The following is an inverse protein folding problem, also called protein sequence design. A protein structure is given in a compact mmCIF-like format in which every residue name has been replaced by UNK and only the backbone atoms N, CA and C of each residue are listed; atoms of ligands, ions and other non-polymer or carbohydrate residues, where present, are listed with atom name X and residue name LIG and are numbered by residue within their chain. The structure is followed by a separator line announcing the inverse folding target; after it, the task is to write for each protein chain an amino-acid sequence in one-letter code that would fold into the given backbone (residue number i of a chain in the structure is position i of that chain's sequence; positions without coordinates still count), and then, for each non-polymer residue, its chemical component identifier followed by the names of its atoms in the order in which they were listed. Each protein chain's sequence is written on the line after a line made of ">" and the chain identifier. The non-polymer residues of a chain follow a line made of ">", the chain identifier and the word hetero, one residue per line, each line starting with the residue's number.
data_IF_402971004717
#
_entry.id   IF_402971004717
#
_cell.length_a   1.000
_cell.length_b   1.000
_cell.length_c   1.000
_cell.angle_alpha   90.00
_cell.angle_beta   90.00
_cell.angle_gamma   90.00
#
_symmetry.space_group_name_H-M   'P 1'
#
loop_
_entity.id
_entity.type
_entity.pdbx_description
1 polymer ?
#
# COMPACT_ATOMS: atom_id res chain seq x y z
N UNK A 1 9.64 -16.77 -11.27
CA UNK A 1 10.59 -16.15 -11.63
C UNK A 1 11.62 -16.32 -10.62
N UNK A 2 11.00 -16.21 -8.78
CA UNK A 2 12.14 -16.30 -7.93
C UNK A 2 12.29 -17.87 -7.58
N UNK A 3 12.04 -18.71 -7.98
CA UNK A 3 11.95 -20.06 -7.65
C UNK A 3 13.84 -20.38 -9.09
N UNK A 4 13.15 -19.89 -10.53
CA UNK A 4 14.30 -19.67 -11.26
C UNK A 4 15.93 -19.01 -10.58
N UNK A 5 15.64 -17.94 -10.44
CA UNK A 5 16.78 -17.15 -9.45
C UNK A 5 17.01 -17.72 -8.71
N UNK A 6 16.78 -18.41 -7.47
CA UNK A 6 16.92 -19.52 -6.53
C UNK A 6 17.58 -20.74 -7.25
N UNK A 7 17.56 -21.35 -7.96
CA UNK A 7 18.19 -22.42 -8.52
C UNK A 7 19.11 -21.75 -9.48
N UNK A 8 19.60 -20.71 -10.16
CA UNK A 8 20.47 -20.35 -11.28
C UNK A 8 21.67 -19.57 -10.14
N UNK A 9 21.19 -19.15 -8.53
CA UNK A 9 22.24 -18.28 -7.90
C UNK A 9 22.58 -19.12 -6.69
N UNK A 10 23.63 -19.56 -6.23
CA UNK A 10 23.22 -20.33 -4.85
C UNK A 10 23.55 -19.32 -3.86
N UNK A 11 23.48 -18.21 -3.85
CA UNK A 11 23.20 -17.46 -2.41
C UNK A 11 22.57 -15.62 -2.81
N UNK A 12 21.39 -15.95 -3.42
CA UNK A 12 20.06 -14.67 -3.43
C UNK A 12 19.71 -14.35 -2.40
N UNK A 13 20.32 -13.19 -1.94
CA UNK A 13 19.99 -12.64 -0.50
C UNK A 13 18.93 -11.71 -0.49
N UNK A 14 18.87 -11.05 -1.39
CA UNK A 14 17.35 -10.37 -1.37
C UNK A 14 16.55 -10.29 -2.98
N UNK A 15 15.33 -10.16 -2.61
CA UNK A 15 14.06 -10.25 -3.63
C UNK A 15 13.69 -8.52 -3.74
N UNK A 16 13.96 -8.23 -4.90
CA UNK A 16 13.09 -6.65 -5.99
C UNK A 16 12.07 -6.87 -6.17
N UNK A 17 10.75 -6.26 -5.30
CA UNK A 17 9.35 -6.48 -6.11
C UNK A 17 8.97 -7.85 -4.59
N UNK A 18 7.66 -8.67 -5.47
CA UNK A 18 7.14 -7.92 -6.18
C UNK A 18 5.90 -6.75 -5.85
N UNK A 19 5.65 -6.49 -6.84
CA UNK A 19 4.74 -5.41 -7.19
C UNK A 19 2.91 -5.76 -6.76
N UNK A 20 2.23 -5.77 -6.48
CA UNK A 20 0.78 -5.45 -6.17
C UNK A 20 0.25 -6.64 -5.37
N UNK A 21 -1.11 -7.43 -4.70
CA UNK A 21 -1.29 -7.94 -4.33
C UNK A 21 -1.28 -9.21 -4.85
N UNK A 22 -1.67 -9.58 -5.68
CA UNK A 22 -1.68 -10.95 -6.60
C UNK A 22 -0.19 -11.22 -6.54
N UNK A 23 0.72 -10.09 -7.41
CA UNK A 23 2.22 -10.86 -7.16
C UNK A 23 2.58 -11.14 -6.05
N UNK A 24 2.50 -10.62 -4.26
CA UNK A 24 2.82 -10.87 -3.71
C UNK A 24 2.10 -12.28 -3.07
N UNK A 25 1.10 -12.28 -3.17
CA UNK A 25 0.46 -13.54 -2.79
C UNK A 25 1.23 -14.80 -3.37
N UNK A 26 1.44 -14.63 -4.89
CA UNK A 26 1.99 -15.79 -5.55
C UNK A 26 3.15 -15.85 -5.06
N UNK A 27 3.93 -14.90 -4.93
CA UNK A 27 5.40 -14.99 -4.65
C UNK A 27 5.60 -15.40 -3.12
N UNK A 28 4.65 -15.43 -2.18
CA UNK A 28 5.07 -16.12 -1.07
C UNK A 28 5.33 -17.45 -0.39
N UNK A 29 5.12 -18.20 -1.32
CA UNK A 29 5.08 -19.80 -0.96
C UNK A 29 7.07 -19.88 -1.73
N UNK A 30 7.28 -19.57 -2.71
CA UNK A 30 8.71 -19.37 -3.17
C UNK A 30 9.49 -18.53 -2.28
N UNK A 31 9.12 -17.29 -1.76
CA UNK A 31 10.10 -16.94 -0.44
C UNK A 31 10.10 -17.62 0.58
N UNK A 32 9.09 -18.36 1.26
CA UNK A 32 9.25 -19.57 2.28
C UNK A 32 10.21 -20.40 1.57
N UNK A 33 9.76 -21.29 0.94
CA UNK A 33 10.57 -22.18 0.52
C UNK A 33 12.69 -22.21 0.10
N UNK A 34 12.69 -20.98 -0.45
CA UNK A 34 13.96 -20.83 -0.45
C UNK A 34 14.80 -20.04 0.68
N UNK A 35 13.74 -19.55 1.82
CA UNK A 35 14.20 -18.53 2.97
C UNK A 35 14.64 -17.48 2.78
N UNK A 36 14.08 -16.86 1.32
CA UNK A 36 14.49 -15.52 1.12
C UNK A 36 13.49 -14.65 1.58
N UNK A 37 14.22 -13.16 1.60
CA UNK A 37 13.55 -12.15 2.04
C UNK A 37 13.24 -10.96 0.86
N UNK A 38 11.87 -10.68 0.65
CA UNK A 38 11.96 -9.65 -0.39
C UNK A 38 11.30 -8.35 0.28
N UNK A 39 11.92 -6.84 -0.63
CA UNK A 39 11.72 -5.81 -0.28
C UNK A 39 10.29 -5.46 -1.84
N UNK A 40 9.24 -5.21 -1.08
CA UNK A 40 8.32 -4.78 -2.16
C UNK A 40 8.12 -3.51 -2.12
N UNK A 41 7.90 -2.65 -3.47
CA UNK A 41 7.91 -1.82 -3.43
C UNK A 41 6.55 -0.98 -3.34
N UNK A 42 5.44 -1.73 -3.53
CA UNK A 42 4.08 -1.28 -3.82
C UNK A 42 2.99 -2.27 -3.38
N UNK A 43 2.15 -2.32 -2.40
CA UNK A 43 0.88 -2.78 -1.98
C UNK A 43 -0.20 -2.11 -1.65
N UNK A 44 -1.37 -1.88 -2.39
CA UNK A 44 -2.73 -1.31 -1.86
C UNK A 44 -3.11 -1.73 -0.46
N UNK A 45 -2.57 -2.71 0.05
CA UNK A 45 -3.49 -3.66 0.72
C UNK A 45 -2.52 -3.61 2.32
N UNK A 46 -3.26 -3.20 3.71
CA UNK A 46 -2.74 -2.73 5.03
C UNK A 46 -2.37 -4.13 5.25
N UNK A 47 -3.46 -5.19 5.08
CA UNK A 47 -3.67 -6.42 5.54
C UNK A 47 -2.72 -7.54 4.79
N UNK A 48 -1.80 -7.29 4.35
CA UNK A 48 -0.24 -7.64 3.34
C UNK A 48 0.90 -6.84 4.63
N UNK A 49 0.58 -5.97 4.88
CA UNK A 49 1.68 -4.89 5.65
C UNK A 49 1.87 -5.86 6.69
N UNK A 50 1.30 -6.54 7.24
CA UNK A 50 1.16 -7.33 8.77
C UNK A 50 2.25 -8.11 8.86
N UNK A 51 2.95 -8.50 9.90
CA UNK A 51 4.35 -9.40 9.98
C UNK A 51 4.47 -10.32 9.58
N UNK A 52 5.42 -10.12 8.23
CA UNK A 52 6.21 -11.36 7.71
C UNK A 52 7.19 -10.74 7.47
N UNK A 53 8.59 -12.14 8.09
CA UNK A 53 9.73 -12.29 7.91
C UNK A 53 10.66 -12.52 6.58
N UNK A 54 9.73 -12.84 5.67
CA UNK A 54 10.18 -13.44 4.12
C UNK A 54 9.25 -11.85 3.23
N UNK A 55 8.62 -10.58 3.67
CA UNK A 55 8.20 -9.88 3.06
C UNK A 55 8.11 -8.04 3.72
N UNK A 56 9.21 -7.37 2.95
CA UNK A 56 9.09 -6.20 3.83
C UNK A 56 8.73 -5.38 2.92
N UNK A 57 7.98 -4.45 3.34
CA UNK A 57 7.68 -2.92 2.29
C UNK A 57 8.50 -1.73 2.59
N UNK A 58 9.12 -1.34 1.27
CA UNK A 58 9.88 0.16 1.36
C UNK A 58 8.93 1.21 1.54
N UNK A 59 7.63 1.00 0.70
CA UNK A 59 7.22 2.54 1.19
C UNK A 59 5.97 1.75 2.33
N UNK A 60 5.45 3.68 3.18
CA UNK A 60 5.36 3.41 4.34
C UNK A 60 3.66 2.51 3.72
N UNK A 61 3.13 2.29 4.76
CA UNK A 61 1.42 2.12 5.29
C UNK A 61 0.29 2.98 4.27
N UNK A 62 -0.28 2.90 3.64
CA UNK A 62 -1.41 3.50 3.05
C UNK A 62 -2.06 4.55 3.59
N UNK A 63 -2.03 4.07 4.67
CA UNK A 63 -2.92 5.45 5.97
C UNK A 63 -2.08 5.98 5.99
N UNK A 64 -0.60 5.88 6.40
CA UNK A 64 0.16 7.13 6.79
C UNK A 64 0.37 7.69 5.14
N UNK A 65 0.76 7.45 4.00
CA UNK A 65 0.78 7.99 2.97
C UNK A 65 -0.46 8.57 2.78
N UNK A 66 -1.38 8.37 2.97
CA UNK A 66 -2.62 9.27 3.06
C UNK A 66 -2.31 10.60 3.91
N UNK A 67 -2.31 10.00 5.60
CA UNK A 67 -2.42 11.56 5.96
C UNK A 67 -1.37 12.11 6.01
N UNK A 68 -0.02 11.66 5.04
CA UNK A 68 0.98 12.43 5.29
C UNK A 68 0.63 13.65 3.73
N UNK A 69 0.34 12.98 3.16
CA UNK A 69 -0.52 13.88 1.58
C UNK A 69 -1.59 14.95 1.68
N UNK A 70 -2.78 14.79 3.02
CA UNK A 70 -3.66 15.62 3.42
C UNK A 70 -3.08 16.76 4.14
N UNK A 71 -1.78 16.33 5.30
CA UNK A 71 -1.55 17.03 6.23
C UNK A 71 -0.53 17.94 5.29
N UNK A 72 0.18 17.78 4.00
CA UNK A 72 0.83 18.64 2.89
C UNK A 72 -0.11 19.68 2.36
N UNK A 73 -1.29 18.90 1.97
CA UNK A 73 -2.20 19.85 1.15
C UNK A 73 -2.90 21.19 2.06
N UNK A 74 -3.29 20.33 3.60
CA UNK A 74 -4.23 21.38 4.06
C UNK A 74 -2.91 22.14 5.02
N UNK A 75 -2.25 21.69 5.41
CA UNK A 75 -0.98 22.82 5.84
C UNK A 75 -0.01 23.81 5.33
N UNK A 76 1.01 22.70 4.30
CA UNK A 76 1.55 23.47 3.44
C UNK A 76 1.28 24.40 2.58
N UNK A 77 0.52 23.78 1.65
CA UNK A 77 -0.55 23.90 0.09
C UNK A 77 -1.44 24.74 0.64
N UNK A 78 -2.07 25.09 1.91
CA UNK A 78 -3.05 25.86 2.13
C UNK A 78 -4.41 25.37 1.27
N UNK A 79 -4.85 24.37 0.90
CA UNK A 79 -5.37 24.07 -0.14
C UNK A 79 -7.46 24.10 0.74
N UNK A 80 -8.16 25.51 0.46
CA UNK A 80 -9.66 25.06 0.71
C UNK A 80 -10.34 24.08 0.65
N UNK A 81 -10.09 23.02 -0.83
CA UNK A 81 -10.91 21.94 -0.94
C UNK A 81 -10.19 21.15 -1.29
N UNK A 82 -10.70 19.46 -1.26
CA UNK A 82 -9.83 18.42 -1.12
C UNK A 82 -11.22 18.28 -2.04
N UNK A 83 -10.88 16.80 -3.15
CA UNK A 83 -11.29 16.16 -4.05
C UNK A 83 -10.83 14.69 -3.94
N UNK A 84 -11.22 14.02 -3.84
CA UNK A 84 -11.21 12.42 -3.49
C UNK A 84 -11.86 11.23 -4.71
N UNK A 85 -10.65 10.54 -4.95
CA UNK A 85 -11.23 9.17 -5.87
C UNK A 85 -10.67 8.10 -5.03
N UNK A 86 -11.62 6.89 -5.16
CA UNK A 86 -11.48 5.81 -4.55
C UNK A 86 -11.37 4.36 -5.01
N UNK A 87 -11.35 3.46 -5.18
CA UNK A 87 -11.48 2.03 -5.72
C UNK A 87 -12.65 1.42 -4.00
N UNK A 88 -13.75 1.31 -4.88
CA UNK A 88 -14.74 0.42 -3.51
C UNK A 88 -14.56 -0.97 -3.84
N UNK A 89 -14.53 -2.01 -2.79
CA UNK A 89 -14.73 -3.06 -3.18
C UNK A 89 -13.66 -3.78 -3.10
N UNK A 90 -11.84 -3.15 -3.14
CA UNK A 90 -10.93 -3.60 -3.41
C UNK A 90 -10.41 -3.07 -2.09
N UNK A 91 -9.33 -3.92 -1.67
CA UNK A 91 -8.53 -4.19 -0.40
C UNK A 91 -8.44 -2.94 -0.11
N UNK A 92 -8.76 -2.77 1.05
CA UNK A 92 -8.50 -1.15 1.91
C UNK A 92 -9.16 0.28 1.02
N UNK A 93 -9.41 0.31 0.12
CA UNK A 93 -10.37 1.37 -0.51
C UNK A 93 -11.18 2.44 0.32
N UNK A 94 -12.36 1.00 0.63
CA UNK A 94 -13.47 1.38 1.45
C UNK A 94 -12.68 2.44 3.20
N UNK A 95 -11.91 1.86 3.87
CA UNK A 95 -10.98 1.94 5.06
C UNK A 95 -10.40 3.11 4.53
N UNK A 96 -10.01 3.24 3.45
CA UNK A 96 -8.76 4.74 3.32
C UNK A 96 -10.09 5.68 3.67
N UNK A 97 -10.97 5.67 2.38
CA UNK A 97 -12.07 6.53 2.37
C UNK A 97 -12.49 7.17 3.86
N UNK A 98 -13.14 6.04 5.09
CA UNK A 98 -13.43 6.43 6.08
C UNK A 98 -12.59 7.22 6.93
N UNK A 99 -11.48 6.59 6.45
CA UNK A 99 -10.21 7.46 7.66
C UNK A 99 -10.36 8.80 7.16
N UNK A 100 -10.32 9.61 5.72
CA UNK A 100 -10.07 10.30 5.63
C UNK A 100 -11.24 11.10 5.87
N UNK A 101 -12.48 11.13 5.35
CA UNK A 101 -13.80 11.50 5.39
C UNK A 101 -13.74 11.89 7.86
N UNK A 102 -12.80 11.10 8.22
CA UNK A 102 -13.48 11.16 9.37
C UNK A 102 -12.46 12.28 10.12
N UNK A 103 -10.82 12.00 9.46
CA UNK A 103 -9.97 13.33 9.82
C UNK A 103 -10.34 14.79 8.88
N UNK A 104 -11.22 14.98 7.56
CA UNK A 104 -11.20 16.25 7.30
C UNK A 104 -12.82 16.78 7.90
N UNK A 105 -13.31 16.05 8.75
CA UNK A 105 -14.29 16.32 9.69
C UNK A 105 -13.97 17.15 11.11
N UNK A 106 -12.66 16.42 11.26
CA UNK A 106 -12.32 17.06 12.70
C UNK A 106 -11.78 18.04 12.27
N UNK A 107 -11.27 18.78 11.43
CA UNK A 107 -10.40 19.66 11.25
C UNK A 107 -11.20 20.92 11.12
N UNK A 108 -12.95 20.39 10.30
CA UNK A 108 -13.78 20.89 9.91
C UNK A 108 -13.36 21.70 8.57
N UNK A 109 -13.19 20.96 7.35
CA UNK A 109 -12.56 20.71 6.17
C UNK A 109 -13.59 19.62 5.88
N UNK A 110 -14.54 20.35 4.41
CA UNK A 110 -15.17 19.22 3.64
C UNK A 110 -14.19 18.55 2.27
N UNK A 111 -14.31 17.47 2.11
CA UNK A 111 -13.91 17.20 0.91
C UNK A 111 -15.70 17.58 0.08
N UNK A 112 -15.08 18.23 -0.96
CA UNK A 112 -16.20 18.72 -1.60
C UNK A 112 -16.60 17.32 -3.07
N UNK A 113 -16.01 16.57 -3.94
CA UNK A 113 -16.09 16.47 -4.79
C UNK A 113 -15.39 14.66 -4.52
N UNK A 114 -16.10 13.65 -4.49
CA UNK A 114 -16.07 12.05 -4.23
C UNK A 114 -16.61 11.28 -5.42
N UNK A 115 -15.35 10.57 -5.62
CA UNK A 115 -15.21 9.72 -6.94
C UNK A 115 -15.02 8.63 -6.46
N UNK A 116 -16.14 7.09 -6.79
CA UNK A 116 -15.95 6.22 -6.41
C UNK A 116 -15.69 5.46 -7.76
N UNK A 117 -14.35 4.61 -7.77
CA UNK A 117 -14.35 3.37 -9.06
C UNK A 117 -14.61 2.27 -8.47
N UNK A 118 -15.37 1.24 -9.72
CA UNK A 118 -15.58 -0.04 -9.21
C UNK A 118 -14.71 -0.65 -9.96
N UNK A 119 -13.80 -1.53 -9.36
CA UNK A 119 -12.36 -2.44 -10.16
C UNK A 119 -13.18 -3.75 -10.55
#
# INVERSE_FOLDING_TARGET
>A
MINKAAAEEPRPIIVLGPVGNNAIINAETALKHHNLVSFGPVTGSRTMRSWNPHYYFVRADPEYELLALVRYALGEMRVRQLGLMFVKNVLDGDSLYDLLMRLTSRMEYGVRSVFSITA
#
